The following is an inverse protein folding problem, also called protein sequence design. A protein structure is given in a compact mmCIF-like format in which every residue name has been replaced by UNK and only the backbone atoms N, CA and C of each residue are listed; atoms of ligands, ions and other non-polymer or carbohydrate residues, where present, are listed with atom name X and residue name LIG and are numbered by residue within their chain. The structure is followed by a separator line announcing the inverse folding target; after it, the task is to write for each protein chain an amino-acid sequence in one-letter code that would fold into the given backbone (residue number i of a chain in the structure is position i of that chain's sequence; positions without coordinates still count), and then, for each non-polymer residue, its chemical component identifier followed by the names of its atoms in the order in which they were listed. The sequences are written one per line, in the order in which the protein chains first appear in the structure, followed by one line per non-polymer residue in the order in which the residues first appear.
data_IF_313542132106
#
_entry.id   IF_313542132106
#
_cell.length_a   1.000
_cell.length_b   1.000
_cell.length_c   1.000
_cell.angle_alpha   90.00
_cell.angle_beta   90.00
_cell.angle_gamma   90.00
#
_symmetry.space_group_name_H-M   'P 1'
#
loop_
_entity.id
_entity.type
_entity.pdbx_description
1 polymer ?
#
# COMPACT_ATOMS: atom_id res chain seq x y z
N UNK A 1 -11.16 -10.40 16.68
CA UNK A 1 -9.78 -11.01 15.76
C UNK A 1 -10.98 -10.56 14.26
N UNK A 2 -10.17 -9.65 13.27
CA UNK A 2 -10.66 -9.78 11.87
C UNK A 2 -9.54 -10.02 10.98
N UNK A 3 -9.88 -10.31 9.51
CA UNK A 3 -8.93 -10.43 8.54
C UNK A 3 -9.53 -9.89 7.77
N UNK A 4 -8.12 -9.21 7.01
CA UNK A 4 -8.59 -8.10 5.77
C UNK A 4 -7.36 -8.46 4.75
N UNK A 5 -7.80 -8.52 3.23
CA UNK A 5 -6.97 -8.51 2.51
C UNK A 5 -7.17 -7.44 1.35
N UNK A 6 -5.95 -7.10 0.83
CA UNK A 6 -6.31 -5.62 -0.10
C UNK A 6 -5.43 -6.33 -1.12
N UNK A 7 -5.64 -5.75 -2.28
CA UNK A 7 -4.96 -6.27 -3.95
C UNK A 7 -4.81 -4.56 -4.43
N UNK A 8 -3.74 -4.05 -4.91
CA UNK A 8 -3.97 -2.84 -5.81
C UNK A 8 -2.77 -2.85 -7.25
N UNK A 9 -3.02 -2.56 -8.18
CA UNK A 9 -2.30 -2.50 -9.46
C UNK A 9 -1.86 -1.30 -10.10
N UNK A 10 -0.93 -1.03 -10.19
CA UNK A 10 -0.51 0.34 -11.07
C UNK A 10 -0.07 -0.08 -12.64
N UNK A 11 -0.17 0.65 -13.72
CA UNK A 11 0.89 0.68 -14.85
C UNK A 11 1.73 1.41 -14.56
N UNK A 12 3.29 1.39 -15.06
CA UNK A 12 4.28 1.68 -15.10
C UNK A 12 4.07 2.30 -16.09
N UNK A 13 4.14 3.82 -16.16
CA UNK A 13 4.58 5.26 -17.39
C UNK A 13 6.00 5.56 -17.05
N UNK A 14 6.74 6.73 -17.95
CA UNK A 14 7.42 7.34 -17.76
C UNK A 14 6.81 8.69 -17.45
N UNK A 15 8.22 9.60 -16.98
CA UNK A 15 7.46 10.96 -16.48
C UNK A 15 6.93 11.35 -14.73
N UNK A 16 7.09 9.96 -14.36
CA UNK A 16 6.26 9.85 -12.98
C UNK A 16 7.27 9.43 -11.77
N UNK A 17 7.59 10.18 -10.32
CA UNK A 17 8.34 9.12 -9.40
C UNK A 17 7.88 7.95 -9.09
N UNK A 18 8.37 7.40 -8.70
CA UNK A 18 7.69 5.76 -8.76
C UNK A 18 7.88 5.96 -6.79
N UNK A 19 6.72 5.59 -6.72
CA UNK A 19 6.46 5.76 -4.43
C UNK A 19 5.96 4.53 -3.75
N UNK A 20 6.61 4.09 -3.31
CA UNK A 20 6.15 2.48 -2.63
C UNK A 20 6.75 2.37 -1.14
N UNK A 21 5.40 2.29 -0.19
CA UNK A 21 5.39 1.91 0.92
C UNK A 21 5.89 3.24 1.58
N UNK A 22 5.65 4.83 0.92
CA UNK A 22 5.89 5.89 1.55
C UNK A 22 7.18 6.39 1.13
N UNK A 23 8.74 5.02 0.20
CA UNK A 23 9.63 5.99 -0.13
C UNK A 23 9.70 6.35 -1.46
N UNK A 24 10.66 7.02 -1.89
CA UNK A 24 10.57 7.09 -3.49
C UNK A 24 11.76 6.39 -3.81
N UNK A 25 11.89 5.81 -4.57
CA UNK A 25 12.77 4.69 -5.44
C UNK A 25 13.28 4.94 -6.62
N UNK A 26 14.46 5.04 -6.77
CA UNK A 26 15.29 5.81 -7.97
C UNK A 26 14.98 4.86 -9.07
N UNK A 27 14.36 5.29 -9.88
CA UNK A 27 13.87 4.08 -11.01
C UNK A 27 13.52 5.19 -12.52
N UNK A 28 13.50 4.78 -14.09
CA UNK A 28 12.84 4.97 -14.80
C UNK A 28 11.16 5.69 -15.54
N UNK A 29 10.74 4.89 -14.42
CA UNK A 29 9.71 4.92 -14.03
C UNK A 29 8.66 5.28 -13.00
N UNK A 30 7.95 5.85 -13.16
CA UNK A 30 6.80 5.52 -11.92
C UNK A 30 5.52 4.83 -12.05
N UNK A 31 4.26 4.62 -10.82
CA UNK A 31 3.12 3.96 -10.99
C UNK A 31 2.09 5.33 -11.67
N UNK A 32 1.40 5.23 -12.62
CA UNK A 32 0.32 5.86 -12.49
C UNK A 32 -0.95 5.78 -12.24
N UNK A 33 -1.46 6.97 -11.85
CA UNK A 33 -2.43 7.11 -10.97
C UNK A 33 -3.05 8.06 -10.18
N UNK A 34 -4.12 8.63 -10.01
CA UNK A 34 -5.02 9.71 -9.36
C UNK A 34 -4.15 10.79 -8.30
N UNK A 35 -3.48 9.77 -7.50
CA UNK A 35 -2.87 10.04 -5.98
C UNK A 35 -1.73 9.32 -6.53
N UNK A 36 -0.41 10.00 -5.48
CA UNK A 36 1.03 9.35 -5.60
C UNK A 36 1.13 7.98 -6.45
N UNK A 37 0.31 7.00 -6.57
CA UNK A 37 -0.03 6.04 -7.07
C UNK A 37 0.68 4.48 -6.26
N UNK A 38 1.01 4.72 -4.79
CA UNK A 38 1.90 4.30 -3.99
C UNK A 38 1.15 2.73 -3.99
N UNK A 39 0.91 1.76 -4.79
CA UNK A 39 0.50 0.52 -5.02
C UNK A 39 0.48 -0.27 -3.61
N UNK A 40 1.52 0.13 -2.90
CA UNK A 40 2.06 -1.11 -1.64
C UNK A 40 0.93 -0.24 -0.25
N UNK A 41 0.66 0.95 -0.23
CA UNK A 41 0.21 1.45 0.57
C UNK A 41 -1.50 1.68 0.38
N UNK A 42 -2.24 1.57 -0.99
CA UNK A 42 -3.25 1.18 -1.49
C UNK A 42 -3.76 -0.24 -1.00
N UNK A 43 -2.88 -1.04 -1.03
CA UNK A 43 -3.02 -2.11 -0.92
C UNK A 43 -3.38 -3.00 0.88
N UNK A 44 -2.46 -1.96 1.74
CA UNK A 44 -2.44 -1.88 2.71
C UNK A 44 -4.10 -1.21 3.50
N UNK A 45 -4.24 -0.05 2.92
CA UNK A 45 -5.54 0.62 3.11
C UNK A 45 -6.52 -0.52 3.21
N UNK A 46 -6.73 -1.04 1.49
CA UNK A 46 -7.85 -2.11 1.61
C UNK A 46 -8.21 -2.82 2.56
N UNK A 47 -6.70 -3.54 2.96
CA UNK A 47 -6.63 -4.64 4.30
C UNK A 47 -7.31 -3.99 4.85
N UNK A 48 -6.72 -2.90 5.46
CA UNK A 48 -7.87 -2.21 6.52
C UNK A 48 -8.87 -2.14 6.36
N UNK A 49 -9.65 -1.44 5.56
CA UNK A 49 -10.63 -1.12 5.77
C UNK A 49 -11.70 -2.12 5.35
N UNK A 50 -10.87 -3.46 4.87
CA UNK A 50 -11.81 -4.64 4.52
C UNK A 50 -11.86 -5.89 5.62
N UNK A 51 -11.02 -5.67 6.78
CA UNK A 51 -11.22 -6.00 7.60
C UNK A 51 -11.72 -5.48 9.32
N UNK A 52 -12.15 -4.14 8.64
CA UNK A 52 -13.17 -3.52 9.60
C UNK A 52 -14.66 -3.02 8.58
N UNK A 53 -14.46 -3.95 8.13
CA UNK A 53 -15.99 -3.73 6.72
C UNK A 53 -16.35 -2.25 6.40
N UNK A 54 -15.76 -1.72 6.06
CA UNK A 54 -15.65 -0.44 5.85
C UNK A 54 -15.57 -0.11 4.47
N UNK A 55 -15.75 -1.46 3.33
CA UNK A 55 -15.55 -0.97 1.98
C UNK A 55 -14.17 -1.07 1.48
N UNK A 56 -13.70 0.06 0.62
CA UNK A 56 -12.63 -0.20 -0.06
C UNK A 56 -12.23 1.53 0.03
N UNK A 57 -10.69 1.65 -0.46
CA UNK A 57 -10.14 3.18 -0.79
C UNK A 57 -10.95 3.71 -1.45
N UNK A 58 -11.90 3.34 -2.40
CA UNK A 58 -12.50 4.11 -3.24
C UNK A 58 -13.77 4.74 -2.98
N UNK A 59 -14.20 4.13 -2.07
CA UNK A 59 -15.06 5.03 -1.13
C UNK A 59 -14.92 6.10 -0.43
N UNK A 60 -13.79 5.77 0.29
CA UNK A 60 -13.18 6.60 1.23
C UNK A 60 -12.39 7.99 0.40
N UNK A 61 -11.97 7.80 -0.74
CA UNK A 61 -10.92 8.39 -1.47
C UNK A 61 -11.27 8.39 -2.92
N UNK A 62 -12.66 8.90 -3.73
CA UNK A 62 -12.84 8.71 -4.83
C UNK A 62 -11.84 9.34 -5.56
N UNK A 63 -11.50 8.65 -6.78
CA UNK A 63 -10.72 9.47 -7.49
C UNK A 63 -11.11 10.25 -8.64
N UNK A 64 -12.55 10.39 -8.79
CA UNK A 64 -12.92 11.37 -9.03
C UNK A 64 -12.87 12.56 -8.33
N UNK A 65 -12.40 12.78 -7.06
CA UNK A 65 -12.61 13.66 -6.39
C UNK A 65 -11.04 14.71 -6.65
N UNK A 66 -11.44 16.01 -7.00
CA UNK A 66 -10.02 16.75 -6.95
C UNK A 66 -9.39 16.78 -5.97
N UNK A 67 -9.82 16.97 -4.88
CA UNK A 67 -9.38 17.00 -3.58
C UNK A 67 -8.06 15.63 -3.14
N UNK A 68 -8.24 14.82 -3.98
CA UNK A 68 -7.29 13.62 -4.00
C UNK A 68 -6.09 13.71 -4.88
N UNK A 69 -6.30 14.44 -6.24
CA UNK A 69 -5.40 14.61 -7.08
C UNK A 69 -3.56 14.52 -6.36
N UNK A 70 -3.36 13.81 -6.73
CA UNK A 70 -1.52 13.92 -6.09
C UNK A 70 -1.16 13.58 -4.51
N UNK A 71 -2.35 13.21 -4.20
CA UNK A 71 -2.20 12.66 -2.82
C UNK A 71 -1.30 12.32 -2.21
N UNK A 72 -0.95 12.23 -1.05
CA UNK A 72 0.07 11.82 -0.69
C UNK A 72 -1.03 10.58 0.13
N UNK A 73 -0.43 9.28 -0.27
CA UNK A 73 -1.18 7.94 0.35
C UNK A 73 -0.73 7.66 1.58
N UNK A 74 0.60 7.74 2.19
CA UNK A 74 1.20 8.34 3.61
C UNK A 74 -0.23 8.97 4.45
N UNK A 75 -0.95 9.80 3.97
CA UNK A 75 -1.69 10.56 4.57
C UNK A 75 -3.50 10.00 4.97
N UNK A 76 -3.18 9.64 3.19
CA UNK A 76 -4.36 8.99 2.96
C UNK A 76 -4.50 7.46 4.22
N UNK A 77 -3.36 6.69 4.28
CA UNK A 77 -3.18 5.54 5.46
C UNK A 77 -3.20 6.21 6.85
N UNK A 78 -2.89 7.37 7.44
CA UNK A 78 -3.18 7.71 8.19
C UNK A 78 -4.55 8.02 8.97
N UNK A 79 -5.20 8.45 7.45
CA UNK A 79 -6.98 8.52 7.46
C UNK A 79 -7.74 7.65 7.75
N UNK A 80 -7.11 6.96 7.29
CA UNK A 80 -7.73 5.10 7.30
C UNK A 80 -7.37 4.63 8.59
N UNK A 81 -6.10 4.83 9.04
CA UNK A 81 -6.05 3.97 10.58
C UNK A 81 -6.98 4.73 11.35
N UNK A 82 -7.22 6.68 11.59
CA UNK A 82 -7.86 6.85 12.27
C UNK A 82 -9.11 6.33 12.30
N UNK A 83 -9.84 5.73 11.19
CA UNK A 83 -11.05 5.12 10.86
C UNK A 83 -11.28 3.94 11.96
N UNK A 84 -10.28 3.00 11.34
CA UNK A 84 -9.84 1.90 12.13
C UNK A 84 -10.19 2.08 13.63
N UNK A 85 -9.34 2.77 14.38
CA UNK A 85 -9.54 3.47 15.88
C UNK A 85 -11.22 3.78 16.00
N UNK A 86 -11.11 4.41 15.17
CA UNK A 86 -12.95 4.90 15.63
C UNK A 86 -13.82 3.71 15.75
N UNK A 87 -13.32 2.50 14.61
CA UNK A 87 -14.51 1.87 14.43
C UNK A 87 -13.95 0.72 15.99
N UNK A 88 -13.20 1.10 16.80
CA UNK A 88 -13.26 0.12 17.70
C UNK A 88 -12.17 -1.36 17.63
N UNK A 89 -11.16 -0.82 16.44
CA UNK A 89 -10.25 -1.50 16.19
C UNK A 89 -8.36 -1.07 16.13
N UNK A 90 -8.16 -2.08 16.56
CA UNK A 90 -6.79 -2.24 15.85
C UNK A 90 -5.44 -2.89 15.77
N UNK A 91 -4.95 -2.78 14.86
CA UNK A 91 -3.86 -3.05 14.50
C UNK A 91 -3.01 -4.61 15.03
N UNK A 92 -3.34 -5.88 14.93
CA UNK A 92 -2.91 -7.00 15.53
C UNK A 92 -1.32 -7.02 14.46
N UNK A 93 -1.34 -7.15 13.01
CA UNK A 93 -0.12 -7.29 12.21
C UNK A 93 -0.16 -7.03 10.63
N UNK A 94 0.10 -6.68 9.76
CA UNK A 94 0.65 -6.33 8.48
C UNK A 94 1.42 -6.97 8.07
N UNK A 95 0.86 -7.66 6.55
CA UNK A 95 1.60 -8.43 5.99
C UNK A 95 2.04 -8.25 4.63
N UNK A 96 2.87 -7.76 3.64
CA UNK A 96 2.72 -6.97 2.71
C UNK A 96 3.47 -8.13 1.53
N UNK A 97 2.76 -8.60 0.40
CA UNK A 97 3.82 -9.42 -0.45
C UNK A 97 3.67 -7.60 -2.15
N UNK A 98 4.99 -7.24 -2.28
CA UNK A 98 4.98 -6.41 -3.50
C UNK A 98 5.76 -7.52 -4.68
N UNK A 99 4.77 -7.20 -5.96
CA UNK A 99 5.22 -7.78 -6.87
C UNK A 99 6.16 -6.76 -8.10
N UNK A 100 7.27 -6.99 -8.42
CA UNK A 100 7.88 -6.22 -9.23
C UNK A 100 8.99 -6.74 -10.20
N UNK A 101 9.38 -6.41 -11.59
CA UNK A 101 9.96 -7.24 -12.15
C UNK A 101 11.66 -7.07 -11.48
N UNK A 102 11.37 -5.05 -12.13
CA UNK A 102 12.15 -4.41 -11.74
C UNK A 102 11.90 -2.83 -10.47
N UNK A 103 12.56 -1.53 -10.26
CA UNK A 103 13.69 -2.20 -9.63
C UNK A 103 14.17 -3.48 -8.33
N UNK A 104 15.13 -3.41 -8.12
CA UNK A 104 15.49 -4.29 -6.72
C UNK A 104 14.73 -3.04 -5.61
N UNK A 105 13.53 -4.17 -4.41
CA UNK A 105 13.54 -3.19 -3.80
C UNK A 105 13.65 -3.70 -2.39
N UNK A 106 15.14 -4.87 -2.32
CA UNK A 106 15.25 -5.23 -0.77
C UNK A 106 15.63 -4.25 -0.10
N UNK A 107 16.63 -3.16 -0.92
CA UNK A 107 17.15 -2.07 0.21
C UNK A 107 16.27 -1.02 0.91
N UNK A 108 15.13 -1.28 -0.01
CA UNK A 108 14.00 -0.22 0.70
C UNK A 108 12.74 -0.61 1.52
N UNK A 109 13.04 -2.19 1.88
CA UNK A 109 11.98 -2.83 2.68
C UNK A 109 12.03 -2.29 4.46
N UNK A 110 13.16 -2.28 4.99
CA UNK A 110 13.13 -1.92 6.23
C UNK A 110 12.39 -0.42 6.28
N UNK A 111 12.50 0.88 5.27
CA UNK A 111 12.28 1.96 5.61
C UNK A 111 10.68 1.92 5.19
N UNK A 112 10.36 1.08 4.42
CA UNK A 112 8.97 0.78 3.61
C UNK A 112 7.99 -0.23 5.21
N UNK A 113 8.09 -0.69 5.89
CA UNK A 113 7.86 -1.16 7.31
C UNK A 113 7.51 0.04 8.30
N UNK A 114 8.94 0.61 8.14
CA UNK A 114 8.95 1.77 8.81
C UNK A 114 8.16 2.85 8.86
N UNK A 115 7.74 3.25 7.87
CA UNK A 115 6.97 4.16 7.45
C UNK A 115 5.63 3.86 7.79
N UNK A 116 5.28 2.64 7.60
CA UNK A 116 3.72 2.04 7.81
C UNK A 116 3.37 1.76 9.31
N UNK A 117 4.17 1.37 10.13
CA UNK A 117 4.23 1.33 11.19
C UNK A 117 4.09 3.11 11.78
N UNK A 118 4.98 3.66 11.40
CA UNK A 118 5.09 5.08 12.14
C UNK A 118 3.59 5.96 11.78
N UNK A 119 3.13 5.75 10.36
CA UNK A 119 1.92 6.51 9.53
C UNK A 119 0.74 5.89 10.99
N UNK A 120 1.38 4.19 11.29
CA UNK A 120 -0.43 3.95 12.07
C UNK A 120 -0.08 3.58 13.31
N UNK A 121 1.10 4.45 14.30
CA UNK A 121 1.32 4.15 15.37
C UNK A 121 1.35 2.66 15.73
N UNK A 122 1.80 2.01 15.13
CA UNK A 122 2.02 0.55 15.58
C UNK A 122 3.60 0.16 15.45
N UNK A 123 4.11 -0.69 16.45
CA UNK A 123 5.25 -1.54 16.70
C UNK A 123 5.62 -1.71 15.44
N UNK A 124 6.89 -1.77 14.74
CA UNK A 124 7.51 -1.71 13.44
C UNK A 124 7.63 -3.56 13.08
N UNK A 125 7.61 -4.00 14.50
CA UNK A 125 7.51 -5.54 14.15
C UNK A 125 6.68 -5.77 14.18
N UNK A 126 5.04 -5.15 13.68
CA UNK A 126 4.00 -6.33 13.45
C UNK A 126 3.71 -5.79 11.92
N UNK A 127 4.92 -4.87 11.20
CA UNK A 127 5.04 -4.67 9.61
C UNK A 127 5.54 -5.78 9.01
N UNK A 128 5.18 -6.75 8.17
CA UNK A 128 6.50 -6.94 7.82
C UNK A 128 5.99 -7.13 5.70
N UNK A 129 7.09 -6.37 5.29
CA UNK A 129 6.87 -6.35 3.74
C UNK A 129 8.31 -7.64 2.67
N UNK A 130 7.16 -8.22 2.36
CA UNK A 130 8.40 -9.01 1.26
C UNK A 130 8.04 -8.21 -0.28
N UNK A 131 9.23 -8.88 -1.21
CA UNK A 131 8.98 -8.65 -2.38
C UNK A 131 9.35 -10.00 -3.59
N UNK A 132 8.63 -10.04 -4.43
CA UNK A 132 8.87 -11.06 -5.50
C UNK A 132 8.91 -10.84 -6.60
N UNK A 133 9.36 -11.42 -7.86
CA UNK A 133 9.09 -11.05 -9.14
C UNK A 133 7.91 -12.77 -9.62
N UNK A 134 7.38 -12.11 -10.55
CA UNK A 134 6.40 -13.36 -11.39
C UNK A 134 7.47 -13.84 -12.47
N UNK A 135 8.93 -13.99 -12.50
CA UNK A 135 9.56 -15.16 -14.12
C UNK A 135 9.67 -14.38 -14.76
N UNK A 136 9.45 -13.24 -15.21
CA UNK A 136 9.24 -12.72 -16.22
C UNK A 136 7.65 -12.94 -16.85
N UNK A 137 7.09 -13.42 -16.22
CA UNK A 137 5.24 -13.54 -16.59
C UNK A 137 4.22 -12.58 -16.50
N UNK A 138 3.76 -12.32 -16.94
CA UNK A 138 2.14 -11.34 -17.27
C UNK A 138 3.12 -10.08 -17.46
N UNK A 139 1.80 -9.10 -16.51
CA UNK A 139 2.22 -7.74 -16.82
C UNK A 139 3.22 -7.03 -15.93
N UNK A 140 3.49 -7.99 -14.24
CA UNK A 140 4.49 -7.41 -13.89
C UNK A 140 5.92 -7.83 -14.37
N UNK A 141 5.80 -9.28 -14.94
CA UNK A 141 6.98 -9.95 -15.18
C UNK A 141 7.91 -8.88 -16.78
N UNK A 142 6.68 -8.69 -17.55
CA UNK A 142 7.14 -7.96 -18.84
C UNK A 142 7.61 -6.51 -18.51
N UNK A 143 7.22 -5.71 -16.93
CA UNK A 143 7.51 -4.43 -16.56
C UNK A 143 6.19 -2.75 -17.00
N UNK A 144 5.36 -4.14 -17.71
CA UNK A 144 4.12 -3.11 -17.70
C UNK A 144 3.24 -2.03 -16.34
N UNK A 145 3.66 -3.31 -15.23
CA UNK A 145 3.06 -2.58 -14.27
C UNK A 145 3.61 -3.34 -12.91
N UNK A 146 3.10 -3.09 -11.61
CA UNK A 146 3.63 -4.00 -10.56
C UNK A 146 2.12 -3.83 -9.61
N UNK A 147 2.11 -5.40 -8.49
CA UNK A 147 0.77 -5.44 -7.95
C UNK A 147 1.76 -5.53 -7.06
N UNK A 148 0.76 -5.58 -6.17
CA UNK A 148 0.76 -6.02 -4.57
C UNK A 148 -0.52 -6.30 -3.71
N UNK A 149 0.15 -7.07 -2.95
CA UNK A 149 -0.65 -7.71 -1.88
C UNK A 149 -0.65 -7.38 -0.16
N UNK A 150 -1.83 -7.74 0.36
CA UNK A 150 -1.67 -6.85 1.80
C UNK A 150 -2.96 -7.95 2.40
N UNK A 151 -2.20 -8.48 3.70
CA UNK A 151 -2.92 -8.82 4.80
C UNK A 151 -3.07 -8.34 6.03
N UNK A 152 -3.99 -8.47 6.50
CA UNK A 152 -4.11 -7.97 8.11
C UNK A 152 -4.75 -8.25 8.73
N UNK A 153 -4.46 -8.13 10.26
CA UNK A 153 -5.06 -8.82 11.38
C UNK A 153 -5.61 -7.76 12.30
N UNK A 154 -6.91 -7.70 12.21
CA UNK A 154 -7.25 -6.37 13.65
C UNK A 154 -8.04 -7.24 14.64
N UNK A 155 -7.48 -6.44 15.98
CA UNK A 155 -8.21 -6.86 16.98
C UNK A 155 -8.89 -6.10 17.51
N UNK A 156 -10.39 -6.39 18.42
CA UNK A 156 -10.74 -5.79 19.43
C UNK A 156 -10.01 -4.61 20.09
N UNK A 157 -10.56 -3.54 20.43
CA UNK A 157 -9.88 -2.28 21.52
C UNK A 157 -10.49 -3.04 23.09
#
# INVERSE_FOLDING_TARGET
MRIGHGYDVHRLVEGRKLILGGEEIPYEKGLDGHSDADVLLHAVMDALLGAAALGDIGRHFPDTDPTYKGADSGKLLEAVGRKIDYAGYKVGNIDVTMIAQKPKLKDYIPKMEQNIARILGIDSGKVNVKATTEERLGFTGDGSGMSCHAVCLLEEK
#
